data_IF_926861170077
#
_entry.id   IF_926861170077
#
_cell.length_a   1.000
_cell.length_b   1.000
_cell.length_c   1.000
_cell.angle_alpha   90.00
_cell.angle_beta   90.00
_cell.angle_gamma   90.00
#
_symmetry.space_group_name_H-M   'P 1'
#
loop_
_entity.id
_entity.type
_entity.pdbx_description
1 polymer ?
#
# COMPACT_ATOMS: atom_id res chain seq x y z
N UNK A 1 -13.46 16.07 -75.20
CA UNK A 1 -13.88 15.06 -74.89
C UNK A 1 -12.60 14.27 -74.79
N UNK A 2 -12.07 13.81 -73.17
CA UNK A 2 -12.63 13.76 -71.83
C UNK A 2 -11.38 13.97 -71.34
N UNK A 3 -11.00 15.26 -70.63
CA UNK A 3 -9.95 15.95 -69.76
C UNK A 3 -9.77 14.43 -68.83
N UNK A 4 -8.19 13.98 -68.91
CA UNK A 4 -8.51 13.02 -67.52
C UNK A 4 -7.28 14.09 -66.49
N UNK A 5 -8.39 14.59 -65.59
CA UNK A 5 -7.94 14.98 -64.57
C UNK A 5 -6.94 14.18 -63.67
N UNK A 6 -5.50 14.64 -63.29
CA UNK A 6 -4.97 13.95 -62.39
C UNK A 6 -5.48 14.17 -61.20
N UNK A 7 -5.45 12.60 -60.58
CA UNK A 7 -5.49 12.18 -59.20
C UNK A 7 -4.64 12.74 -58.13
N UNK A 8 -4.68 13.85 -58.34
CA UNK A 8 -3.65 13.76 -57.06
C UNK A 8 -3.87 13.38 -55.83
N UNK A 9 -3.90 12.55 -55.47
CA UNK A 9 -4.04 11.63 -54.00
C UNK A 9 -3.51 12.54 -52.84
N UNK A 10 -3.96 13.58 -51.78
CA UNK A 10 -2.83 13.91 -51.18
C UNK A 10 -3.77 13.23 -49.93
N UNK A 11 -2.82 11.89 -49.04
CA UNK A 11 -3.63 11.61 -48.04
C UNK A 11 -2.26 10.48 -47.14
N UNK A 12 -1.76 10.08 -47.76
CA UNK A 12 -0.30 8.81 -46.85
C UNK A 12 0.09 9.32 -45.91
N UNK A 13 0.76 10.80 -46.46
CA UNK A 13 1.75 11.56 -45.75
C UNK A 13 1.95 11.83 -44.42
N UNK A 14 0.39 12.71 -44.22
CA UNK A 14 0.13 13.49 -43.50
C UNK A 14 -1.11 12.70 -42.64
N UNK A 15 -1.21 10.97 -42.77
CA UNK A 15 -1.66 10.21 -41.65
C UNK A 15 -0.52 9.79 -41.39
N UNK A 16 0.20 9.24 -41.83
CA UNK A 16 1.31 8.33 -41.19
C UNK A 16 2.34 8.94 -40.20
N UNK A 17 2.63 10.51 -40.85
CA UNK A 17 3.10 11.19 -39.80
C UNK A 17 2.02 11.78 -38.42
N UNK A 18 0.50 11.61 -38.45
CA UNK A 18 -0.37 11.57 -37.55
C UNK A 18 -0.30 10.36 -36.35
N UNK A 19 0.35 9.25 -37.10
CA UNK A 19 0.16 7.82 -36.28
C UNK A 19 1.41 7.67 -35.58
N UNK A 20 2.57 8.32 -36.32
CA UNK A 20 3.72 8.17 -35.68
C UNK A 20 3.74 8.95 -34.72
N UNK A 21 3.43 10.51 -34.89
CA UNK A 21 3.25 11.19 -33.54
C UNK A 21 2.48 10.51 -32.06
N UNK A 22 1.23 10.17 -32.83
CA UNK A 22 0.60 9.61 -31.79
C UNK A 22 1.03 8.77 -31.29
N UNK A 23 1.48 7.72 -31.65
CA UNK A 23 2.84 6.26 -31.25
C UNK A 23 3.63 6.76 -30.27
N UNK A 24 4.34 8.26 -30.64
CA UNK A 24 5.20 8.55 -29.70
C UNK A 24 4.68 9.06 -28.33
N UNK A 25 3.74 9.85 -28.69
CA UNK A 25 3.02 10.20 -27.37
C UNK A 25 2.55 8.77 -26.39
N UNK A 26 1.83 8.41 -26.67
CA UNK A 26 1.25 7.33 -26.06
C UNK A 26 2.83 6.44 -25.51
N UNK A 27 3.81 6.59 -26.14
CA UNK A 27 4.61 5.91 -25.48
C UNK A 27 5.12 6.65 -24.02
N UNK A 28 5.58 8.17 -24.45
CA UNK A 28 5.92 8.80 -23.39
C UNK A 28 4.61 8.93 -22.09
N UNK A 29 3.40 9.03 -22.55
CA UNK A 29 2.18 9.04 -21.33
C UNK A 29 2.81 7.44 -21.15
N UNK A 30 2.73 6.18 -21.67
CA UNK A 30 3.08 4.78 -20.85
C UNK A 30 4.08 5.15 -20.27
N UNK A 31 5.09 5.36 -20.11
CA UNK A 31 6.66 6.08 -19.38
C UNK A 31 5.93 6.48 -18.54
N UNK A 32 5.62 7.31 -18.41
CA UNK A 32 4.64 8.76 -17.36
C UNK A 32 4.33 7.56 -15.98
N UNK A 33 3.28 7.36 -16.76
CA UNK A 33 2.50 5.97 -15.83
C UNK A 33 2.64 5.26 -15.17
N UNK A 34 3.63 4.62 -15.59
CA UNK A 34 4.95 3.48 -14.93
C UNK A 34 5.79 4.25 -14.00
N UNK A 35 6.19 5.53 -14.08
CA UNK A 35 6.91 6.10 -13.75
C UNK A 35 5.89 6.95 -11.88
N UNK A 36 4.62 7.05 -12.17
CA UNK A 36 3.78 7.27 -11.29
C UNK A 36 3.43 5.86 -10.40
N UNK A 37 3.34 5.02 -10.99
CA UNK A 37 2.94 3.94 -10.57
C UNK A 37 4.16 3.07 -9.57
N UNK A 38 5.30 3.12 -9.96
CA UNK A 38 6.42 3.10 -9.35
C UNK A 38 6.83 4.20 -7.97
N UNK A 39 6.52 5.17 -8.14
CA UNK A 39 6.39 6.46 -7.22
C UNK A 39 5.13 6.13 -6.10
N UNK A 40 3.66 5.98 -6.75
CA UNK A 40 3.07 5.21 -5.74
C UNK A 40 3.23 4.59 -5.08
N UNK A 41 3.91 3.33 -5.31
CA UNK A 41 3.81 2.10 -4.92
C UNK A 41 5.24 1.94 -3.84
N UNK A 42 6.23 3.06 -4.00
CA UNK A 42 7.82 3.29 -2.82
C UNK A 42 6.90 4.07 -1.63
N UNK A 43 5.92 5.15 -2.00
CA UNK A 43 5.27 5.97 -1.16
C UNK A 43 4.13 5.16 -0.29
N UNK A 44 3.73 3.99 -0.68
CA UNK A 44 2.71 2.65 -0.27
C UNK A 44 3.48 2.60 0.97
N UNK A 45 5.18 1.61 0.40
CA UNK A 45 5.68 0.91 1.25
C UNK A 45 6.18 1.24 2.73
N UNK A 46 6.80 2.60 2.33
CA UNK A 46 6.88 3.29 3.08
C UNK A 46 6.24 4.31 4.58
N UNK A 47 5.28 4.38 3.97
CA UNK A 47 3.99 4.49 4.59
C UNK A 47 3.01 3.61 5.71
N UNK A 48 3.48 2.18 5.17
CA UNK A 48 2.86 0.61 5.48
C UNK A 48 4.20 0.23 6.87
N UNK A 49 5.40 0.42 6.41
CA UNK A 49 6.44 0.76 7.26
C UNK A 49 6.62 1.16 8.55
N UNK A 50 6.06 2.57 8.76
CA UNK A 50 5.90 3.37 9.33
C UNK A 50 5.06 3.01 9.90
N UNK A 51 3.88 2.12 9.58
CA UNK A 51 2.47 2.05 10.09
C UNK A 51 2.90 0.98 11.03
N UNK A 52 3.80 -0.15 10.57
CA UNK A 52 4.14 -1.38 11.32
C UNK A 52 4.88 -0.88 12.29
N UNK A 53 5.93 0.03 12.43
CA UNK A 53 6.65 0.35 13.61
C UNK A 53 5.74 0.91 14.79
N UNK A 54 4.85 2.31 14.29
CA UNK A 54 3.87 2.88 15.23
C UNK A 54 2.82 1.60 15.82
N UNK A 55 2.37 0.69 15.17
CA UNK A 55 1.44 -0.20 15.77
C UNK A 55 2.67 -1.55 16.58
N UNK A 56 3.38 -1.72 16.15
CA UNK A 56 4.61 -2.80 17.45
C UNK A 56 4.61 -1.52 18.35
N UNK A 57 5.07 -0.10 18.31
CA UNK A 57 5.15 0.63 19.96
C UNK A 57 3.79 0.39 20.05
N UNK A 58 2.42 1.04 20.00
CA UNK A 58 1.33 0.55 20.51
C UNK A 58 0.70 -1.30 21.13
N UNK A 59 1.26 -2.08 20.50
CA UNK A 59 0.80 -3.22 21.17
C UNK A 59 2.16 -3.07 22.40
N UNK A 60 2.94 -2.53 22.55
CA UNK A 60 4.17 -2.27 23.81
C UNK A 60 3.47 -1.57 24.48
N UNK A 61 2.93 -0.67 24.05
CA UNK A 61 2.06 0.14 25.80
C UNK A 61 0.91 -0.57 25.78
N UNK A 62 -0.01 -1.19 25.12
CA UNK A 62 -0.97 -1.67 25.21
C UNK A 62 -0.47 -3.19 26.30
N UNK A 63 0.26 -3.98 25.88
CA UNK A 63 0.65 -4.85 27.22
C UNK A 63 1.52 -4.57 28.82
N UNK A 64 1.92 -2.93 28.14
CA UNK A 64 2.50 -2.73 29.96
C UNK A 64 1.36 -2.07 30.28
N UNK A 65 0.90 -1.87 29.49
CA UNK A 65 -1.02 -1.18 30.11
C UNK A 65 -1.21 -2.43 30.98
N UNK A 66 -1.63 -3.18 30.68
CA UNK A 66 -2.61 -4.50 30.57
C UNK A 66 -1.48 -5.20 31.84
N UNK A 67 -0.43 -5.45 32.39
CA UNK A 67 0.26 -5.96 32.96
C UNK A 67 0.34 -4.60 34.87
N UNK A 68 0.32 -3.38 34.00
CA UNK A 68 0.20 -2.75 35.50
C UNK A 68 -1.29 -2.67 35.81
N UNK A 69 -2.05 -2.62 35.30
CA UNK A 69 -3.37 -2.90 35.52
C UNK A 69 -3.75 -3.66 36.22
N UNK A 70 -3.24 -5.41 35.61
CA UNK A 70 -3.18 -6.39 36.77
C UNK A 70 -2.43 -7.13 37.75
N UNK A 71 -1.31 -5.85 38.08
CA UNK A 71 -0.86 -6.25 39.57
C UNK A 71 -1.17 -5.25 40.12
N UNK A 72 -1.77 -4.03 39.85
CA UNK A 72 -3.18 -2.88 40.85
C UNK A 72 -3.66 -4.19 41.46
N UNK A 73 -4.64 -4.48 40.49
CA UNK A 73 -6.25 -5.44 40.55
C UNK A 73 -5.58 -6.77 41.52
N UNK A 74 -4.56 -7.57 41.48
CA UNK A 74 -4.09 -8.61 42.46
C UNK A 74 -3.34 -7.77 43.77
N UNK A 75 -2.86 -6.46 43.92
CA UNK A 75 -2.67 -5.81 44.96
C UNK A 75 -3.82 -5.57 45.73
N UNK A 76 -4.91 -5.34 45.16
CA UNK A 76 -6.22 -4.95 45.62
C UNK A 76 -6.46 -3.77 45.86
N UNK A 77 -5.45 -2.89 45.30
CA UNK A 77 -5.57 -1.41 44.31
C UNK A 77 -6.56 -1.45 42.99
N UNK A 78 -6.90 -2.12 42.64
CA UNK A 78 -7.48 -2.05 41.27
C UNK A 78 -8.74 -2.35 41.20
N UNK A 79 -9.75 -2.37 39.95
CA UNK A 79 -10.53 -2.76 39.89
C UNK A 79 -11.11 -4.06 38.77
N UNK A 80 -11.28 -4.83 39.03
CA UNK A 80 -12.13 -6.23 37.24
C UNK A 80 -12.52 -5.43 35.92
N UNK A 81 -13.13 -4.30 36.46
CA UNK A 81 -13.26 -3.51 34.87
C UNK A 81 -12.30 -2.61 34.74
N UNK A 82 -10.94 -2.65 35.64
CA UNK A 82 -9.86 -1.84 34.71
C UNK A 82 -8.98 -3.03 34.08
N UNK A 83 -8.75 -3.94 34.88
CA UNK A 83 -9.00 -5.33 34.23
C UNK A 83 -9.02 -5.50 32.27
N UNK A 84 -10.58 -5.62 32.51
CA UNK A 84 -11.25 -6.08 31.34
C UNK A 84 -11.09 -5.15 30.23
N UNK A 85 -11.24 -3.59 30.73
CA UNK A 85 -10.89 -2.51 29.86
C UNK A 85 -9.43 -2.14 29.28
N UNK A 86 -8.27 -2.85 30.08
CA UNK A 86 -7.15 -2.67 29.71
C UNK A 86 -7.02 -3.96 29.03
N UNK A 87 -7.92 -5.11 29.25
CA UNK A 87 -7.54 -6.32 28.10
C UNK A 87 -8.46 -6.27 27.10
N UNK A 88 -9.01 -5.21 26.50
CA UNK A 88 -10.05 -5.40 25.65
C UNK A 88 -9.00 -4.33 24.59
N UNK A 89 -7.91 -3.38 25.22
CA UNK A 89 -7.34 -2.45 24.24
C UNK A 89 -5.90 -3.31 23.72
N UNK A 90 -5.59 -4.76 24.69
CA UNK A 90 -4.49 -5.68 24.51
C UNK A 90 -4.71 -6.24 23.60
N UNK A 91 -6.12 -7.29 23.04
CA UNK A 91 -6.04 -8.29 22.96
C UNK A 91 -6.30 -8.03 21.15
N UNK A 92 -7.08 -7.19 20.72
CA UNK A 92 -6.87 -6.73 19.36
C UNK A 92 -5.52 -6.55 18.88
N UNK A 93 -4.79 -5.90 19.51
CA UNK A 93 -3.40 -5.28 19.38
C UNK A 93 -2.51 -6.79 19.14
N UNK A 94 -2.33 -7.77 19.78
CA UNK A 94 -1.87 -8.92 19.96
C UNK A 94 -2.07 -9.85 18.70
N UNK A 95 -3.28 -10.03 18.88
CA UNK A 95 -3.75 -10.83 17.15
C UNK A 95 -3.23 -10.24 15.90
N UNK A 96 -2.70 -8.74 15.97
CA UNK A 96 -2.14 -8.03 14.34
C UNK A 96 -0.42 -8.46 14.42
N UNK A 97 0.09 -8.85 15.68
CA UNK A 97 1.33 -8.76 15.12
C UNK A 97 1.74 -10.89 15.34
N UNK A 98 0.33 -11.80 15.77
CA UNK A 98 0.84 -12.96 15.75
C UNK A 98 0.36 -13.24 14.16
N UNK A 99 -0.37 -12.05 13.19
CA UNK A 99 -0.89 -12.58 11.81
C UNK A 99 0.03 -11.91 11.28
N UNK A 100 1.34 -10.88 11.75
CA UNK A 100 2.34 -10.58 10.89
C UNK A 100 3.77 -11.83 11.52
N UNK A 101 3.98 -11.60 12.32
CA UNK A 101 4.66 -13.14 12.57
C UNK A 101 4.45 -14.44 11.47
N UNK A 102 3.04 -14.85 11.71
CA UNK A 102 2.56 -15.87 10.89
C UNK A 102 2.91 -15.57 8.72
N UNK A 103 2.91 -14.01 8.74
CA UNK A 103 3.45 -13.84 7.46
C UNK A 103 4.45 -14.06 6.55
N UNK A 104 5.46 -13.60 8.19
CA UNK A 104 6.66 -13.62 7.88
C UNK A 104 7.40 -15.25 7.47
N UNK A 105 6.98 -15.85 8.82
CA UNK A 105 7.12 -17.78 8.37
C UNK A 105 6.72 -18.27 6.71
N UNK A 106 5.55 -17.43 6.78
CA UNK A 106 4.48 -18.24 5.08
C UNK A 106 5.83 -17.80 3.80
N UNK A 107 6.63 -16.77 4.28
CA UNK A 107 7.58 -16.29 3.21
C UNK A 107 9.07 -17.23 3.07
N UNK A 108 8.90 -18.05 4.36
CA UNK A 108 10.38 -18.62 4.47
C UNK A 108 9.76 -19.67 3.79
N UNK A 109 8.87 -20.19 3.94
CA UNK A 109 8.05 -21.65 3.62
C UNK A 109 8.01 -21.46 2.08
N UNK A 110 8.01 -20.97 0.92
CA UNK A 110 7.79 -20.59 -0.21
C UNK A 110 9.16 -21.03 -0.77
N UNK A 111 10.56 -21.35 -0.28
CA UNK A 111 11.31 -21.77 -1.62
C UNK A 111 11.14 -23.16 -1.30
#
# INVERSE_FOLDING_TARGET
MNSICGESLPGRGSEVNGTLKASAEDLHNTELVIIESISKSYWSIAKLNEQIEFNKQRLDIAKSTYEIVKAKYNSGAGTKSDVILAENQFIPASYSSEIFSAKEKLSETQC
#
